data_IF_621167563515
#
_entry.id   IF_621167563515
#
_cell.length_a   1.000
_cell.length_b   1.000
_cell.length_c   1.000
_cell.angle_alpha   90.00
_cell.angle_beta   90.00
_cell.angle_gamma   90.00
#
_symmetry.space_group_name_H-M   'P 1'
#
loop_
_entity.id
_entity.type
_entity.pdbx_description
1 polymer ?
#
# COMPACT_ATOMS: atom_id res chain seq x y z
N UNK A 1 4.36 -4.05 3.38
CA UNK A 1 3.59 -4.26 2.16
C UNK A 1 5.04 -4.10 0.75
N UNK A 2 4.07 -4.86 0.13
CA UNK A 2 4.65 -4.43 -1.71
C UNK A 2 4.81 -3.61 -2.06
N UNK A 3 6.15 -3.16 -3.22
CA UNK A 3 6.46 -2.43 -3.74
C UNK A 3 5.95 -2.06 -5.34
N UNK A 4 5.14 -3.07 -5.46
CA UNK A 4 5.18 -3.83 -6.99
C UNK A 4 3.38 -4.40 -6.83
N UNK A 5 3.11 -4.04 -8.31
CA UNK A 5 1.34 -5.09 -8.27
C UNK A 5 1.41 -6.09 -7.64
N UNK A 6 0.78 -6.32 -6.76
CA UNK A 6 0.22 -8.19 -6.44
C UNK A 6 -0.79 -8.22 -6.92
N UNK A 7 -0.64 -9.82 -7.64
CA UNK A 7 -1.81 -10.06 -8.06
C UNK A 7 -3.68 -10.44 -7.34
N UNK A 8 -4.52 -10.20 -7.92
CA UNK A 8 -5.65 -10.15 -7.57
C UNK A 8 -5.62 -11.75 -6.42
N UNK A 9 -6.46 -12.32 -5.75
CA UNK A 9 -6.89 -13.37 -4.55
C UNK A 9 -5.55 -13.12 -4.11
N UNK A 10 -4.54 -12.32 -3.60
CA UNK A 10 -3.60 -12.87 -2.61
C UNK A 10 -3.74 -12.11 -1.54
N UNK A 11 -2.79 -12.24 -0.67
CA UNK A 11 -2.99 -12.11 0.83
C UNK A 11 -4.04 -12.11 1.72
N UNK A 12 -4.92 -12.85 1.35
CA UNK A 12 -6.04 -13.42 2.32
C UNK A 12 -7.53 -12.08 1.64
N UNK A 13 -6.89 -11.60 0.75
CA UNK A 13 -8.29 -10.62 -0.05
C UNK A 13 -8.41 -10.80 -1.09
N UNK A 14 -9.58 -10.17 -2.09
CA UNK A 14 -10.15 -10.08 -3.23
C UNK A 14 -8.96 -8.84 -3.95
N UNK A 15 -9.14 -7.82 -3.60
CA UNK A 15 -8.36 -6.70 -4.38
C UNK A 15 -7.11 -6.54 -3.23
N UNK A 16 -5.86 -7.24 -3.24
CA UNK A 16 -4.58 -6.20 -2.61
C UNK A 16 -4.25 -5.43 -2.51
N UNK A 17 -3.62 -4.62 -1.84
CA UNK A 17 -3.06 -3.13 -1.89
C UNK A 17 -1.50 -3.21 -1.89
N UNK A 18 -1.10 -2.50 -2.89
CA UNK A 18 0.50 -2.11 -2.42
C UNK A 18 0.96 -0.88 -2.39
N UNK A 19 2.06 -0.57 -2.23
CA UNK A 19 2.90 0.73 -2.05
C UNK A 19 3.37 0.98 -3.67
N UNK A 20 2.15 2.25 -4.61
CA UNK A 20 2.96 2.57 -5.89
C UNK A 20 4.06 3.78 -5.94
N UNK A 21 5.24 3.34 -5.94
CA UNK A 21 6.63 3.80 -5.77
C UNK A 21 7.57 3.10 -4.32
N UNK A 22 8.49 3.88 -4.56
CA UNK A 22 9.35 2.73 -3.44
C UNK A 22 9.21 3.71 -1.96
N UNK A 23 9.93 2.74 -0.87
CA UNK A 23 9.47 3.24 0.63
C UNK A 23 10.53 4.41 1.16
N UNK A 24 10.34 4.66 1.71
CA UNK A 24 11.58 6.65 2.33
C UNK A 24 12.66 5.57 2.62
N UNK A 25 13.73 6.59 2.18
CA UNK A 25 14.73 6.74 3.06
C UNK A 25 14.67 7.17 4.44
N UNK A 26 15.78 6.87 5.19
CA UNK A 26 15.76 7.13 6.81
C UNK A 26 15.95 8.66 6.67
N UNK A 27 16.29 9.33 5.92
CA UNK A 27 16.55 11.06 5.85
C UNK A 27 15.15 11.53 5.54
N UNK A 28 14.34 11.04 4.81
CA UNK A 28 13.16 11.55 4.42
C UNK A 28 12.08 11.69 5.40
N UNK A 29 12.18 11.07 6.76
CA UNK A 29 11.09 10.90 7.76
C UNK A 29 9.60 10.34 7.19
N UNK A 30 8.99 11.62 7.81
CA UNK A 30 7.72 10.79 7.44
C UNK A 30 7.14 11.63 6.08
N UNK A 31 6.88 10.49 5.55
CA UNK A 31 6.10 10.98 4.13
C UNK A 31 4.77 10.45 3.60
N UNK A 32 4.16 11.08 2.64
CA UNK A 32 2.97 10.60 1.87
C UNK A 32 3.23 9.88 1.17
N UNK A 33 2.73 8.83 0.74
CA UNK A 33 2.72 7.28 -0.56
C UNK A 33 1.24 7.36 -0.26
N UNK A 34 0.93 6.61 -2.27
CA UNK A 34 -0.07 6.40 -2.54
C UNK A 34 -0.33 5.30 -2.41
N UNK A 35 -0.75 3.70 -1.79
CA UNK A 35 -1.10 2.80 -2.04
C UNK A 35 -2.43 2.38 -3.23
N UNK A 36 -2.47 1.64 -4.03
CA UNK A 36 -3.21 1.30 -5.06
C UNK A 36 -3.48 -0.46 -4.80
N UNK A 37 -4.73 -0.45 -5.20
CA UNK A 37 -5.59 -1.74 -4.90
C UNK A 37 -5.89 -2.43 -6.13
N UNK A 38 -5.29 -3.77 -6.51
CA UNK A 38 -5.47 -4.11 -7.99
C UNK A 38 -6.71 -4.60 -7.90
N UNK A 39 -7.46 -4.75 -8.73
CA UNK A 39 -8.82 -5.85 -9.02
C UNK A 39 -9.42 -5.05 -10.80
N UNK A 40 -10.10 -5.97 -11.07
CA UNK A 40 -10.69 -6.18 -12.26
C UNK A 40 -10.39 -5.24 -13.46
N UNK A 41 -10.62 -3.44 -13.02
CA UNK A 41 -10.71 -2.40 -13.57
C UNK A 41 -9.04 -2.37 -14.23
N UNK A 42 -8.12 -2.93 -13.90
CA UNK A 42 -6.81 -2.54 -13.45
C UNK A 42 -5.80 -2.91 -11.94
N UNK A 43 -4.36 -2.45 -11.91
CA UNK A 43 -3.36 -2.60 -11.22
C UNK A 43 -3.57 -1.12 -10.25
N UNK A 44 -4.22 -0.90 -10.24
CA UNK A 44 -5.31 0.86 -9.26
C UNK A 44 -6.39 0.72 -9.23
N UNK A 45 -6.95 0.25 -9.12
CA UNK A 45 -8.23 0.70 -9.46
C UNK A 45 -9.63 1.56 -8.24
N UNK A 46 -8.63 1.02 -7.10
CA UNK A 46 -8.83 1.69 -5.85
C UNK A 46 -7.18 2.34 -5.26
N UNK A 47 -7.65 3.68 -5.20
CA UNK A 47 -6.39 4.53 -3.96
C UNK A 47 -6.26 4.91 -3.00
N UNK A 48 -5.27 4.94 -1.78
CA UNK A 48 -5.38 5.95 -0.30
C UNK A 48 -3.96 6.11 -0.62
N UNK A 49 -3.77 7.78 0.14
CA UNK A 49 -2.40 8.07 0.42
C UNK A 49 -2.66 7.68 2.26
N UNK A 50 -1.56 7.01 2.48
CA UNK A 50 -0.79 6.80 3.60
C UNK A 50 0.09 7.64 4.07
N UNK A 51 0.41 7.32 5.28
CA UNK A 51 1.81 8.06 5.87
C UNK A 51 2.84 7.06 6.32
N UNK A 52 4.26 7.22 5.71
CA UNK A 52 5.41 6.00 6.27
C UNK A 52 6.17 6.40 6.59
N UNK A 53 7.26 5.85 7.27
CA UNK A 53 8.49 6.12 7.95
C UNK A 53 9.44 4.75 7.66
N UNK A 54 10.33 5.42 7.40
CA UNK A 54 11.62 4.30 7.68
C UNK A 54 12.44 4.13 8.71
N UNK A 55 12.47 3.35 9.99
CA UNK A 55 13.23 3.70 10.95
C UNK A 55 14.41 3.00 10.97
N UNK A 56 14.61 2.96 9.78
CA UNK A 56 16.34 1.89 9.50
C UNK A 56 16.41 0.76 9.10
N UNK A 57 15.12 -0.04 10.65
CA UNK A 57 15.46 -1.59 10.49
C UNK A 57 14.20 -2.06 9.61
N UNK A 58 13.22 -1.18 9.76
CA UNK A 58 12.08 -1.68 9.44
C UNK A 58 11.16 -0.42 8.82
N UNK A 59 10.17 -0.44 8.42
CA UNK A 59 8.78 0.36 7.97
C UNK A 59 7.98 0.28 8.75
N UNK A 60 7.54 1.74 9.37
CA UNK A 60 6.02 1.92 10.48
C UNK A 60 5.14 2.72 9.42
N UNK A 61 4.02 1.90 9.06
CA UNK A 61 2.82 2.50 7.98
C UNK A 61 1.62 2.83 8.84
N UNK A 62 1.70 3.98 8.46
CA UNK A 62 -0.23 4.42 9.25
C UNK A 62 -1.24 4.74 8.26
N UNK A 63 -2.06 3.69 8.33
CA UNK A 63 -3.02 3.10 7.44
C UNK A 63 -4.28 3.33 8.27
N UNK A 64 -5.34 4.10 7.10
CA UNK A 64 -6.67 4.48 7.41
C UNK A 64 -7.53 2.96 7.45
N UNK A 65 -8.36 3.13 7.65
CA UNK A 65 -9.63 2.38 6.90
C UNK A 65 -9.96 2.31 5.78
N UNK A 66 -9.85 1.16 4.98
CA UNK A 66 -10.04 1.06 3.19
C UNK A 66 -11.43 1.13 3.27
N UNK A 67 -11.29 1.94 1.87
CA UNK A 67 -12.29 2.63 1.27
C UNK A 67 -13.68 1.39 0.97
N UNK A 68 -13.56 0.44 0.68
CA UNK A 68 -14.90 -0.57 0.62
C UNK A 68 -14.03 -2.12 1.35
N UNK A 69 -14.94 -3.15 1.30
CA UNK A 69 -14.84 -3.92 1.92
C UNK A 69 -13.65 -5.09 1.66
N UNK A 70 -13.87 -5.13 0.03
CA UNK A 70 -12.77 -6.04 -0.60
C UNK A 70 -11.39 -5.99 -0.42
N UNK A 71 -11.12 -4.43 0.28
CA UNK A 71 -9.87 -4.18 0.11
C UNK A 71 -8.53 -4.40 1.14
N UNK A 72 -7.89 -5.03 1.33
CA UNK A 72 -6.63 -5.31 2.74
C UNK A 72 -5.29 -4.96 1.90
N UNK A 73 -4.41 -3.93 2.87
CA UNK A 73 -2.69 -4.07 2.68
C UNK A 73 -2.36 -5.21 2.77
N UNK A 74 -1.22 -5.32 1.55
CA UNK A 74 -0.41 -6.15 1.90
C UNK A 74 0.75 -5.80 2.03
#
# INVERSE_FOLDING_TARGET
>A
MPTHVVPVHRCGTHAPGWLNGSNPSVAEGIVSRKVCFHWTSGDCQWNQMIRVKNCGGFYVYELDKTPVCWLRFC
#
